data_IF_004320137588
#
_entry.id   IF_004320137588
#
_cell.length_a   1.000
_cell.length_b   1.000
_cell.length_c   1.000
_cell.angle_alpha   90.00
_cell.angle_beta   90.00
_cell.angle_gamma   90.00
#
_symmetry.space_group_name_H-M   'P 1'
#
loop_
_entity.id
_entity.type
_entity.pdbx_description
1 polymer ?
#
# COMPACT_ATOMS: atom_id res chain seq x y z
N UNK A 1 -14.80 19.79 6.61
CA UNK A 1 -13.87 18.35 6.46
C UNK A 1 -12.24 18.33 6.20
N UNK A 2 -11.70 18.15 7.08
CA UNK A 2 -10.13 18.09 6.41
C UNK A 2 -10.00 16.65 6.35
N UNK A 3 -9.52 16.54 5.17
CA UNK A 3 -8.88 15.28 4.48
C UNK A 3 -7.18 15.08 5.56
N UNK A 4 -7.80 13.67 6.08
CA UNK A 4 -6.92 13.75 6.66
C UNK A 4 -5.64 12.70 5.99
N UNK A 5 -4.73 13.21 6.05
CA UNK A 5 -3.51 12.44 5.26
C UNK A 5 -3.06 11.69 6.44
N UNK A 6 -3.59 10.26 6.23
CA UNK A 6 -3.25 8.99 7.10
C UNK A 6 -2.71 8.04 6.33
N UNK A 7 -1.50 7.62 6.66
CA UNK A 7 -0.30 6.74 6.47
C UNK A 7 0.74 7.15 5.06
N UNK A 8 1.75 8.05 4.91
CA UNK A 8 3.03 7.35 4.28
C UNK A 8 3.23 6.27 5.00
N UNK A 9 4.41 5.81 4.12
CA UNK A 9 4.84 4.65 3.95
C UNK A 9 6.14 5.28 4.84
N UNK A 10 6.54 4.30 5.79
CA UNK A 10 7.52 4.73 6.75
C UNK A 10 8.94 5.22 6.05
N UNK A 11 9.33 6.16 6.46
CA UNK A 11 10.58 6.80 5.82
C UNK A 11 10.07 7.56 4.71
N UNK A 12 9.34 8.03 3.95
CA UNK A 12 8.86 8.65 2.95
C UNK A 12 8.59 10.05 3.98
N UNK A 13 9.23 11.38 3.25
CA UNK A 13 9.06 12.49 3.68
C UNK A 13 7.63 13.18 2.78
N UNK A 14 7.39 12.56 1.99
CA UNK A 14 6.44 13.55 0.77
C UNK A 14 5.61 12.22 0.42
N UNK A 15 4.35 12.65 0.64
CA UNK A 15 3.35 11.62 -0.46
C UNK A 15 2.69 12.66 -1.66
N UNK A 16 2.40 11.52 -2.82
CA UNK A 16 1.33 12.48 -3.49
C UNK A 16 -0.03 11.94 -3.53
N UNK A 17 -0.51 13.44 -3.26
CA UNK A 17 -1.89 13.79 -3.14
C UNK A 17 -2.60 13.85 -4.45
N UNK A 18 -3.75 13.15 -4.81
CA UNK A 18 -4.43 13.10 -6.08
C UNK A 18 -5.89 14.42 -5.83
N UNK A 19 -6.05 15.11 -6.88
CA UNK A 19 -7.37 15.97 -6.74
C UNK A 19 -8.23 15.26 -7.76
N UNK A 20 -9.02 14.84 -6.84
CA UNK A 20 -10.70 14.46 -7.35
C UNK A 20 -11.83 15.60 -8.04
N UNK A 21 -11.49 14.81 -9.36
CA UNK A 21 -12.02 16.03 -10.66
C UNK A 21 -13.67 16.30 -10.01
N UNK A 22 -14.07 15.56 -9.61
CA UNK A 22 -15.47 15.91 -9.49
C UNK A 22 -16.07 16.55 -8.05
N UNK A 23 -15.36 16.24 -6.80
CA UNK A 23 -15.55 16.97 -6.01
C UNK A 23 -14.44 18.24 -5.22
N UNK A 24 -13.33 18.06 -5.83
CA UNK A 24 -12.04 18.60 -5.86
C UNK A 24 -11.10 18.54 -4.38
N UNK A 25 -12.09 17.30 -3.88
CA UNK A 25 -10.63 17.33 -2.89
C UNK A 25 -9.73 16.46 -2.97
N UNK A 26 -8.77 16.79 -2.16
CA UNK A 26 -7.48 16.32 -2.70
C UNK A 26 -6.88 14.95 -1.63
N UNK A 27 -6.93 13.76 -1.81
CA UNK A 27 -7.18 12.07 -1.28
C UNK A 27 -5.42 11.53 -1.60
N UNK A 28 -5.26 10.32 -0.42
CA UNK A 28 -4.06 9.94 -1.31
C UNK A 28 -5.03 8.44 -1.48
N UNK A 29 -4.72 8.17 -2.43
CA UNK A 29 -5.47 6.71 -3.05
C UNK A 29 -5.16 5.17 -1.94
N UNK A 30 -5.66 5.07 -1.85
CA UNK A 30 -5.46 3.65 -0.69
C UNK A 30 -4.38 2.63 -1.80
N UNK A 31 -3.46 2.11 -1.27
CA UNK A 31 -2.29 0.58 -2.08
C UNK A 31 -2.98 -0.54 -2.10
N UNK A 32 -4.28 -0.33 -2.00
CA UNK A 32 -4.79 -1.80 -2.54
C UNK A 32 -6.09 -1.81 -3.18
N UNK A 33 -6.92 -2.67 -3.45
CA UNK A 33 -7.89 -3.38 -4.44
C UNK A 33 -9.38 -2.05 -3.73
N UNK A 34 -9.11 -1.62 -2.49
CA UNK A 34 -10.18 -0.93 -2.07
C UNK A 34 -10.11 0.71 -2.58
N UNK A 35 -8.91 0.51 -3.14
CA UNK A 35 -9.04 1.62 -3.74
C UNK A 35 -10.01 1.98 -5.24
N UNK A 36 -10.51 1.19 -5.77
CA UNK A 36 -10.96 0.48 -6.67
C UNK A 36 -12.61 -0.01 -6.05
N UNK A 37 -13.27 0.39 -7.20
CA UNK A 37 -14.59 0.25 -7.52
C UNK A 37 -15.25 -0.34 -8.89
N UNK A 38 -15.75 -1.38 -9.19
CA UNK A 38 -15.96 -2.12 -10.06
C UNK A 38 -17.37 -2.27 -10.80
N UNK A 39 -17.74 -0.93 -12.05
CA UNK A 39 -19.00 -0.90 -12.28
C UNK A 39 -19.15 -0.93 -13.26
N UNK A 40 -20.24 -2.24 -13.92
CA UNK A 40 -20.32 -2.87 -15.46
C UNK A 40 -19.14 -3.30 -16.22
N UNK A 41 -18.52 -4.19 -14.83
CA UNK A 41 -17.16 -4.43 -15.25
C UNK A 41 -16.03 -3.54 -15.87
N UNK A 42 -16.04 -2.47 -15.66
CA UNK A 42 -15.34 -0.91 -15.61
C UNK A 42 -14.99 -0.90 -14.42
N UNK A 43 -13.35 -0.37 -14.11
CA UNK A 43 -12.79 -0.38 -12.92
C UNK A 43 -12.81 1.46 -12.60
N UNK A 44 -13.39 1.90 -11.32
CA UNK A 44 -13.11 3.07 -11.49
C UNK A 44 -12.04 3.57 -10.31
N UNK A 45 -11.34 4.67 -9.75
CA UNK A 45 -10.77 4.86 -8.69
C UNK A 45 -11.98 5.69 -7.63
N UNK A 46 -12.22 4.64 -6.47
CA UNK A 46 -12.94 5.32 -5.34
C UNK A 46 -12.32 6.74 -4.82
N UNK A 47 -12.74 7.77 -4.75
CA UNK A 47 -12.30 9.02 -3.81
C UNK A 47 -12.25 8.55 -2.66
N UNK A 48 -11.53 8.71 -1.66
CA UNK A 48 -11.62 7.98 0.04
C UNK A 48 -12.38 9.43 0.76
N UNK A 49 -12.82 10.65 0.60
CA UNK A 49 -12.92 11.99 0.64
C UNK A 49 -14.32 11.96 1.09
N UNK A 50 -15.06 11.79 -0.47
CA UNK A 50 -16.59 11.53 -0.45
C UNK A 50 -17.14 10.65 -1.54
N UNK A 51 -16.74 9.43 -1.82
CA UNK A 51 -17.54 8.17 -2.29
C UNK A 51 -17.26 8.42 -3.89
N UNK A 52 -16.98 9.17 -4.38
CA UNK A 52 -16.64 9.56 -5.96
C UNK A 52 -16.32 8.66 -6.83
N UNK A 53 -16.81 7.84 -8.06
CA UNK A 53 -16.33 7.06 -9.03
C UNK A 53 -15.68 7.52 -9.78
N UNK A 54 -14.60 8.34 -9.29
CA UNK A 54 -13.63 8.52 -11.07
C UNK A 54 -13.27 7.41 -12.31
N UNK A 55 -13.84 8.07 -13.16
CA UNK A 55 -13.58 7.28 -14.58
C UNK A 55 -11.84 7.30 -15.13
N UNK A 56 -11.66 5.94 -15.42
CA UNK A 56 -9.84 5.56 -15.58
C UNK A 56 -9.36 6.99 -16.96
N UNK A 57 -10.38 7.92 -17.48
CA UNK A 57 -10.15 8.71 -18.53
C UNK A 57 -9.49 9.97 -17.85
N UNK A 58 -9.80 10.54 -16.29
CA UNK A 58 -9.45 11.60 -15.64
C UNK A 58 -8.13 10.87 -14.74
N UNK A 59 -7.74 9.57 -14.76
CA UNK A 59 -6.03 9.39 -14.61
C UNK A 59 -5.36 10.57 -14.80
N UNK A 60 -4.86 11.08 -16.11
CA UNK A 60 -4.03 11.99 -16.75
C UNK A 60 -3.77 12.85 -16.14
N UNK A 61 -5.47 13.41 -16.41
CA UNK A 61 -5.54 14.83 -15.59
C UNK A 61 -5.22 14.98 -13.72
N UNK A 62 -5.83 14.24 -13.27
CA UNK A 62 -6.08 14.08 -11.88
C UNK A 62 -4.58 13.88 -11.21
N UNK A 63 -3.50 13.37 -12.18
CA UNK A 63 -2.19 12.71 -12.55
C UNK A 63 -1.72 13.84 -12.13
N UNK A 64 -1.45 15.15 -12.97
CA UNK A 64 -1.23 16.15 -13.40
C UNK A 64 -1.29 17.49 -12.02
N UNK A 65 -2.58 17.37 -11.87
CA UNK A 65 -3.32 17.96 -10.91
C UNK A 65 -2.64 18.23 -9.00
N UNK A 66 -2.41 16.40 -9.15
CA UNK A 66 -1.42 15.90 -7.58
C UNK A 66 -0.80 17.26 -7.11
N UNK A 67 -0.52 17.11 -5.80
CA UNK A 67 0.18 18.03 -4.99
C UNK A 67 0.95 16.88 -4.35
N UNK A 68 2.27 16.76 -3.85
CA UNK A 68 3.10 16.18 -3.22
C UNK A 68 3.11 17.48 -1.93
N UNK A 69 2.68 16.57 -0.52
CA UNK A 69 2.40 16.90 0.61
C UNK A 69 3.72 16.08 1.46
N UNK A 70 4.21 16.34 2.42
CA UNK A 70 5.13 16.20 3.26
C UNK A 70 4.32 15.19 4.69
N UNK A 71 4.95 14.75 5.28
CA UNK A 71 4.59 14.16 6.60
C UNK A 71 4.26 15.14 7.49
N UNK A 72 3.38 15.52 8.03
CA UNK A 72 2.62 16.44 8.90
C UNK A 72 2.31 17.78 8.67
N UNK A 73 2.16 17.87 7.23
CA UNK A 73 1.27 18.65 6.30
C UNK A 73 0.14 18.24 5.84
N UNK A 74 -0.42 19.29 5.94
CA UNK A 74 -2.09 18.62 5.46
C UNK A 74 -2.49 19.76 4.13
N UNK A 75 -3.19 19.29 3.43
CA UNK A 75 -3.75 20.04 1.75
C UNK A 75 -5.11 20.64 1.97
N UNK A 76 -5.34 21.53 1.54
CA UNK A 76 -7.09 22.14 1.80
C UNK A 76 -7.50 21.87 0.35
N UNK A 77 -8.81 21.92 -0.02
CA UNK A 77 -9.36 22.01 -1.24
C UNK A 77 -9.24 22.86 -2.29
N UNK A 78 -8.72 23.88 -2.04
CA UNK A 78 -7.79 25.31 -2.61
C UNK A 78 -6.48 24.59 -3.02
N UNK A 79 -6.08 23.44 -2.36
CA UNK A 79 -4.58 23.43 -2.92
C UNK A 79 -3.68 24.05 -2.11
N UNK A 80 -3.62 24.66 -1.10
CA UNK A 80 -3.06 25.27 -0.19
C UNK A 80 -2.61 23.90 1.16
N UNK A 81 -1.51 24.20 0.78
CA UNK A 81 -0.78 23.01 1.83
C UNK A 81 -0.41 23.72 3.32
N UNK A 82 -0.41 22.97 4.47
CA UNK A 82 -0.42 23.73 5.93
C UNK A 82 -0.01 22.85 6.66
N UNK A 83 0.57 23.31 7.59
CA UNK A 83 1.78 22.74 8.54
C UNK A 83 3.42 22.51 8.11
N UNK A 84 4.63 22.25 8.67
CA UNK A 84 5.54 22.49 8.98
C UNK A 84 6.10 21.03 7.89
N UNK A 85 6.65 21.15 6.90
CA UNK A 85 7.81 20.21 6.40
C UNK A 85 8.55 19.74 7.19
N UNK A 86 9.10 18.56 7.55
CA UNK A 86 10.10 17.63 8.14
C UNK A 86 11.31 17.90 7.61
N UNK A 87 12.13 18.37 8.95
CA UNK A 87 14.00 18.28 8.46
C UNK A 87 14.44 17.15 8.12
N UNK A 88 14.31 16.71 7.13
CA UNK A 88 15.46 15.82 6.18
C UNK A 88 16.21 16.26 5.93
N UNK A 89 17.51 15.61 5.76
CA UNK A 89 18.70 15.58 4.68
C UNK A 89 18.25 14.86 3.82
N UNK A 90 17.39 14.31 3.29
CA UNK A 90 17.14 13.16 2.29
C UNK A 90 15.14 13.40 1.96
N UNK A 91 15.25 14.01 0.87
CA UNK A 91 13.87 14.17 -0.03
C UNK A 91 13.74 12.68 -0.18
N UNK A 92 12.36 12.47 0.37
CA UNK A 92 12.10 10.60 -0.83
C UNK A 92 10.24 11.20 -0.41
N UNK A 93 9.77 10.26 -1.86
CA UNK A 93 8.85 10.33 -2.84
C UNK A 93 8.19 9.11 -2.57
N UNK A 94 6.59 9.07 -2.33
CA UNK A 94 5.47 8.16 -2.56
C UNK A 94 4.74 8.17 -3.17
N UNK A 95 4.31 7.47 -3.81
CA UNK A 95 2.69 7.47 -4.82
C UNK A 95 2.81 6.14 -4.79
N UNK A 96 1.48 5.87 -4.58
CA UNK A 96 0.39 4.61 -4.66
C UNK A 96 0.61 3.84 -6.16
N UNK A 97 0.35 2.30 -6.34
CA UNK A 97 -0.46 2.00 -7.54
C UNK A 97 -1.07 2.99 -8.36
N UNK A 98 -2.34 3.27 -7.86
CA UNK A 98 -3.53 3.91 -8.23
C UNK A 98 -2.67 5.13 -9.57
N UNK A 99 -1.85 5.66 -8.54
CA UNK A 99 -1.26 7.23 -8.98
C UNK A 99 -0.24 6.60 -10.35
N UNK A 100 0.48 5.61 -10.55
CA UNK A 100 1.61 4.99 -10.88
C UNK A 100 1.34 5.34 -12.44
N UNK A 101 2.19 6.43 -13.48
CA UNK A 101 1.73 6.42 -14.79
C UNK A 101 1.60 4.89 -15.53
N UNK A 102 2.58 3.98 -15.03
CA UNK A 102 2.69 2.51 -16.31
C UNK A 102 1.54 1.82 -15.76
N UNK A 103 0.91 1.82 -14.88
CA UNK A 103 -0.36 0.69 -14.76
C UNK A 103 -1.39 1.31 -15.10
N UNK A 104 -2.50 0.67 -15.96
CA UNK A 104 -3.72 0.90 -16.11
C UNK A 104 -4.57 0.39 -14.50
N UNK A 105 -5.68 1.42 -14.12
CA UNK A 105 -6.66 0.35 -12.57
C UNK A 105 -6.81 -0.57 -13.25
N UNK A 106 -7.32 -1.03 -14.31
CA UNK A 106 -8.00 -2.71 -15.00
C UNK A 106 -6.73 -3.63 -14.85
N UNK A 107 -5.66 -3.25 -14.84
CA UNK A 107 -4.28 -4.06 -14.82
C UNK A 107 -3.70 -4.16 -13.23
N UNK A 108 -4.08 -3.24 -12.49
CA UNK A 108 -4.10 -3.65 -11.11
C UNK A 108 -5.13 -4.42 -10.77
N UNK A 109 -6.07 -4.18 -10.76
CA UNK A 109 -7.25 -4.41 -10.33
C UNK A 109 -6.53 -6.37 -10.53
N UNK A 110 -6.93 -6.62 -12.13
CA UNK A 110 -6.68 -7.83 -12.54
C UNK A 110 -5.64 -8.82 -12.44
N UNK A 111 -4.39 -7.95 -12.44
CA UNK A 111 -3.68 -8.66 -11.32
C UNK A 111 -3.18 -9.14 -10.14
N UNK A 112 -4.22 -7.96 -8.86
CA UNK A 112 -4.46 -8.97 -7.81
C UNK A 112 -5.49 -9.72 -7.67
N UNK A 113 -6.40 -9.90 -8.76
CA UNK A 113 -7.24 -10.66 -8.54
C UNK A 113 -6.80 -12.25 -9.16
N UNK A 114 -6.01 -12.21 -10.22
CA UNK A 114 -5.49 -13.10 -10.22
C UNK A 114 -4.41 -13.44 -9.46
N UNK A 115 -3.60 -13.00 -8.73
CA UNK A 115 -2.65 -13.00 -7.68
C UNK A 115 -3.25 -13.96 -6.16
N UNK A 116 -4.37 -13.11 -5.82
CA UNK A 116 -5.16 -13.77 -4.79
C UNK A 116 -5.82 -15.44 -5.33
N UNK A 117 -6.45 -15.43 -6.46
CA UNK A 117 -6.80 -16.72 -6.78
C UNK A 117 -5.84 -18.12 -7.10
N UNK A 118 -4.08 -17.67 -7.02
CA UNK A 118 -3.38 -18.56 -6.83
C UNK A 118 -2.98 -18.81 -5.22
N UNK A 119 -3.01 -17.78 -4.92
CA UNK A 119 -3.26 -18.06 -3.30
C UNK A 119 -4.19 -18.71 -2.66
N UNK A 120 -5.34 -18.70 -3.01
CA UNK A 120 -6.98 -19.33 -2.84
C UNK A 120 -6.03 -21.07 -3.30
N UNK A 121 -5.68 -21.14 -4.08
CA UNK A 121 -5.67 -22.51 -4.75
C UNK A 121 -4.34 -22.97 -4.23
N UNK A 122 -3.41 -22.51 -3.82
CA UNK A 122 -2.16 -22.83 -3.53
C UNK A 122 -1.51 -22.65 -2.07
N UNK A 123 -1.98 -21.63 -1.75
CA UNK A 123 -1.55 -20.97 -0.03
C UNK A 123 0.05 -20.04 -0.59
N UNK A 124 0.20 -20.13 -1.78
CA UNK A 124 1.24 -19.21 -1.62
C UNK A 124 0.95 -17.70 -2.11
N UNK A 125 2.12 -17.19 -0.68
CA UNK A 125 2.24 -15.73 -1.02
C UNK A 125 2.62 -15.06 -1.83
N UNK A 126 3.57 -15.63 -3.06
CA UNK A 126 4.88 -14.79 -3.72
C UNK A 126 4.24 -13.62 -4.56
N UNK A 127 2.83 -14.13 -5.26
CA UNK A 127 2.07 -13.55 -6.51
C UNK A 127 1.84 -12.08 -5.23
N UNK A 128 1.09 -12.45 -4.34
CA UNK A 128 0.50 -11.26 -3.87
C UNK A 128 1.73 -10.00 -3.20
N UNK A 129 2.84 -10.30 -2.99
CA UNK A 129 3.92 -10.14 -2.18
C UNK A 129 4.42 -9.36 -3.47
N UNK A 130 4.86 -9.72 -4.82
CA UNK A 130 4.53 -9.00 -6.08
C UNK A 130 4.22 -8.19 -6.45
N UNK A 131 2.78 -8.15 -6.40
CA UNK A 131 1.69 -7.17 -6.51
C UNK A 131 1.71 -6.03 -5.74
N UNK A 132 1.78 -6.24 -4.66
CA UNK A 132 1.69 -5.14 -3.47
C UNK A 132 2.59 -4.28 -3.38
N UNK A 133 3.93 -5.08 -3.75
CA UNK A 133 4.91 -4.50 -3.30
C UNK A 133 5.99 -3.94 -4.98
N UNK A 134 5.56 -4.05 -5.80
CA UNK A 134 6.03 -3.34 -6.88
C UNK A 134 4.58 -2.49 -7.72
N UNK A 135 3.61 -3.27 -7.89
CA UNK A 135 2.29 -2.78 -8.39
C UNK A 135 1.96 -1.38 -7.68
N UNK A 136 1.13 -1.82 -6.15
CA UNK A 136 0.61 -1.24 -5.22
C UNK A 136 1.21 0.02 -5.01
N UNK A 137 2.78 -0.31 -4.62
CA UNK A 137 4.02 0.43 -3.88
C UNK A 137 3.31 0.43 -2.14
N UNK A 138 3.51 -0.71 -2.14
CA UNK A 138 3.53 -0.83 -0.23
C UNK A 138 3.75 -2.06 -0.12
N UNK A 139 4.26 -2.02 1.31
CA UNK A 139 4.91 -3.09 1.91
C UNK A 139 3.95 -4.23 2.14
N UNK A 140 4.35 -5.79 1.39
CA UNK A 140 3.39 -6.41 1.69
C UNK A 140 3.45 -6.90 3.16
N UNK A 141 1.96 -7.38 3.71
CA UNK A 141 2.31 -7.65 5.04
C UNK A 141 1.74 -9.40 5.07
N UNK A 142 2.21 -9.99 5.53
CA UNK A 142 2.46 -11.64 5.16
C UNK A 142 0.78 -12.18 5.68
N UNK A 143 0.32 -13.08 5.06
CA UNK A 143 -1.19 -12.90 5.59
C UNK A 143 -1.33 -14.60 6.80
N UNK A 144 -0.14 -15.20 6.45
CA UNK A 144 0.47 -16.31 7.27
C UNK A 144 0.77 -16.17 8.38
N UNK A 145 1.43 -14.68 9.01
CA UNK A 145 1.34 -14.31 10.13
C UNK A 145 0.30 -15.27 11.27
N UNK A 146 0.21 -16.32 11.39
CA UNK A 146 0.38 -17.35 12.35
C UNK A 146 1.32 -16.89 13.44
N UNK A 147 1.03 -16.51 14.06
CA UNK A 147 2.16 -15.77 15.74
C UNK A 147 3.21 -16.04 15.04
N UNK A 148 4.42 -15.05 14.51
CA UNK A 148 5.85 -14.89 14.73
C UNK A 148 5.91 -15.56 15.78
N UNK A 149 6.45 -17.07 15.91
CA UNK A 149 6.91 -17.24 17.50
C UNK A 149 8.08 -16.47 17.46
N UNK A 150 7.99 -15.61 18.88
CA UNK A 150 8.36 -14.91 19.33
C UNK A 150 9.95 -15.78 19.37
N UNK A 151 11.16 -15.64 18.85
CA UNK A 151 12.55 -16.10 19.07
C UNK A 151 12.88 -16.57 20.62
N UNK A 152 12.04 -15.43 21.41
CA UNK A 152 12.85 -15.59 22.55
C UNK A 152 12.00 -16.77 23.66
N UNK A 153 10.56 -16.46 22.86
CA UNK A 153 9.08 -17.83 23.32
C UNK A 153 9.76 -18.90 23.05
N UNK A 154 10.33 -19.15 21.76
CA UNK A 154 11.14 -20.62 20.61
C UNK A 154 12.12 -20.68 21.96
N UNK A 155 13.06 -19.89 22.51
CA UNK A 155 14.23 -19.99 23.31
C UNK A 155 13.70 -20.45 24.66
N UNK A 156 13.04 -20.09 25.31
CA UNK A 156 12.30 -20.51 26.26
C UNK A 156 12.28 -22.19 26.30
N UNK A 157 11.27 -22.41 24.80
CA UNK A 157 10.92 -24.13 25.14
C UNK A 157 12.00 -24.67 24.57
N UNK A 158 13.21 -24.51 24.81
CA UNK A 158 14.61 -24.96 24.17
C UNK A 158 15.06 -26.33 25.47
N UNK A 159 14.89 -27.12 25.26
CA UNK A 159 16.04 -28.24 26.10
C UNK A 159 17.04 -28.28 26.02
N UNK A 160 17.34 -27.83 27.75
CA UNK A 160 18.81 -27.87 27.65
C UNK A 160 19.93 -29.09 27.07
N UNK A 161 20.28 -29.20 25.61
CA UNK A 161 21.35 -29.58 25.10
C UNK A 161 22.98 -29.22 25.15
N UNK A 162 23.80 -30.48 25.33
CA UNK A 162 25.09 -30.25 26.04
C UNK A 162 25.86 -29.37 24.35
N UNK A 163 26.40 -29.16 24.36
CA UNK A 163 27.11 -28.10 22.93
C UNK A 163 27.47 -29.36 22.74
N UNK A 164 27.57 -29.59 21.26
CA UNK A 164 28.14 -30.49 20.28
C UNK A 164 27.54 -31.82 20.80
N UNK A 165 26.77 -32.32 21.27
CA UNK A 165 26.06 -33.56 21.62
C UNK A 165 25.01 -33.37 20.73
N UNK A 166 24.89 -34.47 19.40
CA UNK A 166 23.46 -35.18 18.77
C UNK A 166 22.50 -35.58 19.59
N UNK A 167 21.08 -34.88 19.52
CA UNK A 167 20.12 -36.06 19.99
C UNK A 167 19.96 -37.41 19.90
N UNK A 168 19.99 -38.23 20.90
CA UNK A 168 19.25 -39.77 19.78
C UNK A 168 18.62 -39.86 18.93
N UNK A 169 18.19 -40.51 18.08
CA UNK A 169 17.56 -40.73 16.72
C UNK A 169 17.61 -40.10 15.67
N UNK A 170 18.98 -38.83 16.18
CA UNK A 170 18.97 -38.18 14.54
C UNK A 170 20.41 -38.95 13.47
N UNK A 171 19.80 -38.70 12.43
CA UNK A 171 21.23 -39.12 11.38
C UNK A 171 21.15 -38.39 10.43
N UNK A 172 21.99 -38.44 10.25
CA UNK A 172 22.94 -36.87 9.33
C UNK A 172 23.03 -38.08 8.00
#
# INVERSE_FOLDING_TARGET
MQGHFRDLRPGDAQALVLAAPECGEYFTSPPSTDAFALVKDEVFLACVANGCAIPTTEKAAMNRAGRWVAAGQTIDRNGGIHGEEPKTKIASYWLTGPAAAYQSWASLWRKHRAAETIYQKTGSEEALKSVMTGDFGTAYKPRQIGDARDAKALATRAEPLAKRVVPVGVFF
#
